data_IF_922929808591
#
_entry.id   IF_922929808591
#
_cell.length_a   1.000
_cell.length_b   1.000
_cell.length_c   1.000
_cell.angle_alpha   90.00
_cell.angle_beta   90.00
_cell.angle_gamma   90.00
#
_symmetry.space_group_name_H-M   'P 1'
#
loop_
_entity.id
_entity.type
_entity.pdbx_description
1 polymer ?
#
# COMPACT_ATOMS: atom_id res chain seq x y z
N UNK A 1 -8.11 15.26 3.33
CA UNK A 1 -8.48 14.32 4.78
C UNK A 1 -9.16 12.94 4.88
N UNK A 2 -10.44 13.54 5.27
CA UNK A 2 -11.43 12.23 5.05
C UNK A 2 -11.57 11.11 3.79
N UNK A 3 -10.98 11.52 2.79
CA UNK A 3 -10.84 10.36 1.27
C UNK A 3 -9.68 9.87 2.15
N UNK A 4 -8.44 10.14 3.15
CA UNK A 4 -7.37 8.79 2.94
C UNK A 4 -7.79 8.19 4.14
N UNK A 5 -8.12 8.82 5.59
CA UNK A 5 -8.58 7.97 6.67
C UNK A 5 -9.94 7.00 6.09
N UNK A 6 -11.13 7.44 5.03
CA UNK A 6 -11.63 6.31 4.95
C UNK A 6 -11.15 5.17 3.64
N UNK A 7 -10.15 5.61 2.84
CA UNK A 7 -9.15 4.65 2.43
C UNK A 7 -8.39 3.79 3.59
N UNK A 8 -7.61 4.39 4.71
CA UNK A 8 -6.96 3.38 5.52
C UNK A 8 -7.94 2.42 6.59
N UNK A 9 -9.28 2.97 6.97
CA UNK A 9 -10.04 2.74 8.14
C UNK A 9 -11.61 2.26 8.05
N UNK A 10 -12.10 2.23 6.54
CA UNK A 10 -13.36 2.24 6.08
C UNK A 10 -13.53 0.81 6.17
N UNK A 11 -12.82 0.20 6.32
CA UNK A 11 -12.55 -1.65 6.06
C UNK A 11 -12.03 -1.75 7.06
N UNK A 12 -11.88 -3.20 7.78
CA UNK A 12 -11.30 -3.73 8.40
C UNK A 12 -10.14 -4.17 7.80
N UNK A 13 -8.19 -3.95 8.14
CA UNK A 13 -7.67 -4.16 7.33
C UNK A 13 -6.00 -4.19 8.17
N UNK A 14 -4.27 -3.84 7.24
CA UNK A 14 -3.53 -3.66 8.02
C UNK A 14 -3.17 -3.02 8.94
N UNK A 15 -4.29 -1.52 9.13
CA UNK A 15 -4.27 -0.67 10.25
C UNK A 15 -4.97 -0.85 11.39
N UNK A 16 -5.97 -1.63 11.46
CA UNK A 16 -6.54 -2.29 12.66
C UNK A 16 -5.69 -2.49 13.86
N UNK A 17 -4.39 -3.46 13.98
CA UNK A 17 -3.46 -3.75 14.79
C UNK A 17 -2.95 -2.15 15.57
N UNK A 18 -2.63 -0.86 14.60
CA UNK A 18 -2.24 -0.09 15.09
C UNK A 18 -3.06 0.86 16.02
N UNK A 19 -4.55 0.77 15.51
CA UNK A 19 -5.75 1.28 15.83
C UNK A 19 -6.28 0.64 17.59
N UNK A 20 -5.79 -0.31 17.30
CA UNK A 20 -6.02 -1.43 18.64
C UNK A 20 -4.75 -1.23 19.56
N UNK A 21 -3.49 -0.82 18.96
CA UNK A 21 -2.45 -0.16 20.01
C UNK A 21 -2.94 0.97 21.07
N UNK A 22 -3.86 1.52 20.48
CA UNK A 22 -3.93 2.95 20.81
C UNK A 22 -4.67 2.73 21.97
N UNK A 23 -5.67 1.60 22.12
CA UNK A 23 -6.34 1.51 23.24
C UNK A 23 -5.80 1.84 25.00
N UNK A 24 -4.50 1.34 24.88
CA UNK A 24 -3.86 1.01 25.90
C UNK A 24 -2.55 2.38 25.79
N UNK A 25 -2.32 3.05 25.34
CA UNK A 25 -2.01 4.49 24.94
C UNK A 25 -1.41 5.37 26.23
N UNK A 26 -1.00 5.86 26.32
CA UNK A 26 -0.64 6.97 27.65
C UNK A 26 -1.46 8.49 27.65
N UNK A 27 -1.61 8.80 28.20
CA UNK A 27 -2.71 10.14 28.27
C UNK A 27 -1.72 11.48 27.82
N UNK A 28 -1.92 12.07 26.34
CA UNK A 28 -1.24 13.56 25.35
C UNK A 28 -2.30 13.76 24.39
N UNK A 29 -1.92 14.61 23.82
CA UNK A 29 -2.63 15.05 22.58
C UNK A 29 -2.54 14.13 21.43
N UNK A 30 -1.51 13.30 21.70
CA UNK A 30 -1.51 12.04 20.30
C UNK A 30 -2.42 11.47 20.30
N UNK A 31 -2.22 11.07 21.78
CA UNK A 31 -3.01 9.53 22.13
C UNK A 31 -4.65 9.54 21.98
N UNK A 32 -5.03 11.13 22.69
CA UNK A 32 -6.30 11.76 22.06
C UNK A 32 -6.39 11.30 21.13
N UNK A 33 -5.85 11.90 20.36
CA UNK A 33 -6.29 11.77 18.27
C UNK A 33 -6.41 10.04 17.97
N UNK A 34 -5.31 9.60 18.52
CA UNK A 34 -5.26 8.00 18.03
C UNK A 34 -6.73 7.44 19.02
N UNK A 35 -7.37 7.72 20.03
CA UNK A 35 -8.53 7.36 20.40
C UNK A 35 -9.71 7.69 19.66
N UNK A 36 -9.50 9.13 19.26
CA UNK A 36 -10.55 10.02 18.09
C UNK A 36 -10.57 9.18 17.18
N UNK A 37 -9.65 8.52 16.59
CA UNK A 37 -9.44 8.05 15.07
C UNK A 37 -10.03 6.46 15.28
N UNK A 38 -9.77 5.81 16.70
CA UNK A 38 -10.03 4.71 16.85
C UNK A 38 -11.97 4.40 16.55
N UNK A 39 -11.97 5.47 17.43
CA UNK A 39 -14.14 5.68 17.85
C UNK A 39 -14.27 5.76 16.39
N UNK A 40 -13.77 6.88 15.95
CA UNK A 40 -14.00 7.33 14.41
C UNK A 40 -14.57 5.76 13.42
N UNK A 41 -13.30 5.21 13.25
CA UNK A 41 -13.02 3.86 12.59
C UNK A 41 -14.54 3.19 12.80
N UNK A 42 -14.32 2.69 14.36
CA UNK A 42 -15.62 1.74 14.83
C UNK A 42 -16.78 2.34 14.45
N UNK A 43 -17.07 3.48 14.42
CA UNK A 43 -18.22 4.13 14.20
C UNK A 43 -18.66 3.99 12.59
N UNK A 44 -17.59 4.18 12.21
CA UNK A 44 -17.56 3.62 10.32
C UNK A 44 -17.97 2.53 9.94
N UNK A 45 -17.14 1.97 10.98
CA UNK A 45 -17.75 0.41 10.80
C UNK A 45 -18.97 -0.17 10.91
N UNK A 46 -19.75 0.19 12.43
CA UNK A 46 -20.79 -0.08 12.93
C UNK A 46 -22.28 0.30 12.66
N UNK A 47 -21.91 2.08 12.13
CA UNK A 47 -23.10 3.01 11.96
C UNK A 47 -23.13 3.36 10.45
N UNK A 48 -21.77 2.80 9.47
CA UNK A 48 -21.71 3.51 8.00
C UNK A 48 -21.76 5.16 7.91
N UNK A 49 -21.51 5.50 9.29
CA UNK A 49 -21.48 7.20 9.09
C UNK A 49 -21.34 7.55 10.32
N UNK A 50 -20.45 9.25 10.18
CA UNK A 50 -20.14 9.85 10.90
C UNK A 50 -20.62 11.20 11.35
N UNK A 51 -21.10 11.76 12.42
CA UNK A 51 -21.47 12.77 12.41
C UNK A 51 -20.34 14.21 11.71
N UNK A 52 -21.09 15.36 11.41
CA UNK A 52 -19.88 16.47 10.96
C UNK A 52 -19.35 17.36 12.54
N UNK A 53 -19.73 16.71 13.66
CA UNK A 53 -19.36 17.26 14.99
C UNK A 53 -18.25 16.20 15.21
N UNK A 54 -17.88 14.86 15.09
CA UNK A 54 -17.14 14.10 15.26
C UNK A 54 -15.80 14.27 14.45
N UNK A 55 -16.16 14.57 12.89
CA UNK A 55 -15.23 14.82 11.97
C UNK A 55 -14.67 15.83 12.07
N UNK A 56 -15.28 17.24 12.64
CA UNK A 56 -14.58 18.23 12.93
C UNK A 56 -13.87 18.47 14.12
N UNK A 57 -14.05 17.89 14.93
CA UNK A 57 -13.43 17.83 16.77
C UNK A 57 -12.36 16.89 16.26
N UNK A 58 -11.89 15.86 15.08
CA UNK A 58 -11.19 14.95 15.13
C UNK A 58 -9.94 16.00 14.05
N UNK A 59 -10.61 16.39 12.95
CA UNK A 59 -9.76 17.92 11.94
C UNK A 59 -9.13 18.81 13.10
N UNK A 60 -10.24 19.51 14.13
CA UNK A 60 -9.62 20.26 14.62
C UNK A 60 -8.00 19.75 16.16
N UNK A 61 -8.33 18.58 16.36
CA UNK A 61 -7.51 17.81 17.29
C UNK A 61 -5.64 17.52 16.65
N UNK A 62 -6.39 17.05 15.20
CA UNK A 62 -5.16 16.60 14.18
C UNK A 62 -4.19 18.11 13.74
N UNK A 63 -5.31 19.08 13.48
CA UNK A 63 -4.71 20.54 13.44
C UNK A 63 -3.43 21.05 14.75
N UNK A 64 -4.04 21.03 15.85
CA UNK A 64 -3.30 21.52 16.29
C UNK A 64 -1.99 20.67 16.80
N UNK A 65 -1.95 19.54 16.56
CA UNK A 65 -0.79 18.42 16.34
C UNK A 65 0.70 18.55 15.16
N UNK A 66 -0.09 19.32 14.23
CA UNK A 66 0.71 19.47 13.04
C UNK A 66 -0.63 20.43 12.34
N UNK A 67 -0.10 21.91 12.07
CA UNK A 67 -0.59 23.02 11.49
C UNK A 67 -0.31 22.92 10.24
N UNK A 68 0.88 22.94 9.74
CA UNK A 68 1.38 22.66 8.38
C UNK A 68 1.22 21.61 7.39
N UNK A 69 0.35 20.89 7.65
CA UNK A 69 0.08 19.27 6.96
C UNK A 69 -1.55 19.31 6.58
N UNK A 70 -2.27 19.71 7.79
CA UNK A 70 -3.69 19.36 7.72
C UNK A 70 -4.75 20.24 6.51
N UNK A 71 -5.06 21.81 6.67
CA UNK A 71 -5.88 22.44 7.07
C UNK A 71 -5.18 24.20 5.71
N UNK A 72 -4.15 24.45 5.93
CA UNK A 72 -3.90 25.67 5.10
C UNK A 72 -3.08 25.79 3.84
N UNK A 73 -2.73 24.41 3.13
CA UNK A 73 -2.23 23.97 2.61
C UNK A 73 -3.26 24.23 1.16
N UNK A 74 -3.03 25.04 0.04
CA UNK A 74 -3.88 25.25 -1.20
C UNK A 74 -4.20 23.61 -2.18
N UNK A 75 -3.15 22.88 -1.54
CA UNK A 75 -2.93 21.79 -2.25
C UNK A 75 -2.58 20.48 -1.64
N UNK A 76 -3.08 20.00 -0.26
CA UNK A 76 -2.23 18.91 0.48
C UNK A 76 -2.25 17.70 -0.10
N UNK A 77 -1.01 17.33 0.11
CA UNK A 77 -0.49 15.73 -0.47
C UNK A 77 -1.38 14.74 -0.04
N UNK A 78 -1.37 13.94 -0.08
CA UNK A 78 -2.14 12.62 0.51
C UNK A 78 -1.10 11.93 1.04
N UNK A 79 -0.11 11.79 0.50
CA UNK A 79 0.84 10.95 0.89
C UNK A 79 1.75 12.05 2.35
N UNK A 80 2.11 12.82 2.29
CA UNK A 80 2.15 13.54 4.00
C UNK A 80 1.03 13.70 4.93
N UNK A 81 -0.15 13.63 4.72
CA UNK A 81 -1.01 13.77 6.08
C UNK A 81 -0.66 12.01 5.92
N UNK A 82 -0.99 11.25 4.83
CA UNK A 82 -0.81 9.55 5.45
C UNK A 82 0.18 9.11 6.16
N UNK A 83 1.76 9.87 6.07
CA UNK A 83 3.05 9.68 7.01
C UNK A 83 3.15 10.45 8.64
N UNK A 84 1.86 11.45 8.24
CA UNK A 84 1.70 12.55 9.70
C UNK A 84 0.75 11.45 10.33
N UNK A 85 -0.42 10.94 10.08
CA UNK A 85 -1.08 10.09 10.81
C UNK A 85 -0.39 9.26 11.25
N UNK A 86 0.28 7.96 10.57
CA UNK A 86 0.50 6.92 10.96
C UNK A 86 2.42 7.02 11.98
N UNK A 87 3.03 7.94 12.02
CA UNK A 87 4.21 8.55 12.58
C UNK A 87 3.84 9.18 13.88
N UNK A 88 3.01 10.36 13.74
CA UNK A 88 3.17 11.18 15.29
C UNK A 88 1.56 10.73 15.61
N UNK A 89 0.21 9.81 15.04
CA UNK A 89 -0.90 10.04 15.49
C UNK A 89 -0.74 8.69 16.00
N UNK A 90 -0.52 7.93 15.21
CA UNK A 90 -0.66 6.04 15.44
C UNK A 90 0.98 5.57 15.81
N UNK A 91 2.17 6.25 16.23
CA UNK A 91 2.99 6.05 16.64
C UNK A 91 3.70 4.72 15.73
N UNK A 92 3.23 4.17 14.28
CA UNK A 92 3.67 3.56 13.40
C UNK A 92 5.18 3.44 13.53
N UNK A 93 5.95 1.95 13.24
CA UNK A 93 6.74 1.93 12.45
C UNK A 93 6.81 2.14 11.12
N UNK A 94 7.86 3.07 10.08
CA UNK A 94 7.79 2.97 8.89
C UNK A 94 7.64 1.52 8.07
N UNK A 95 6.79 1.38 7.53
CA UNK A 95 6.13 -0.01 6.34
C UNK A 95 7.21 -0.27 5.29
N UNK A 96 7.86 0.60 4.87
CA UNK A 96 9.05 0.28 3.60
C UNK A 96 10.28 0.83 4.08
N UNK A 97 11.16 -0.15 3.98
CA UNK A 97 12.33 -0.48 4.55
C UNK A 97 13.27 -0.49 3.22
N UNK A 98 14.24 -0.31 2.89
CA UNK A 98 14.77 -0.44 1.68
C UNK A 98 16.16 -1.25 2.09
N UNK A 99 16.98 -1.80 1.09
CA UNK A 99 18.68 -2.22 1.58
C UNK A 99 19.48 -1.06 1.57
N UNK A 100 18.95 0.36 1.00
CA UNK A 100 19.88 1.00 1.10
C UNK A 100 19.83 1.91 2.44
N UNK A 101 18.93 1.83 3.52
CA UNK A 101 18.85 2.34 4.48
C UNK A 101 17.60 3.46 4.73
N UNK A 102 17.03 3.25 3.73
CA UNK A 102 15.72 4.35 3.81
C UNK A 102 14.63 3.74 4.34
N UNK A 103 13.82 4.24 5.20
CA UNK A 103 12.64 3.99 5.94
C UNK A 103 11.70 4.47 5.90
N UNK A 104 10.29 4.54 4.87
CA UNK A 104 9.47 5.60 4.62
C UNK A 104 7.88 4.52 5.05
N UNK A 105 6.74 5.31 5.07
CA UNK A 105 5.44 4.82 5.07
C UNK A 105 4.78 4.93 3.52
N UNK A 106 5.42 5.49 2.91
CA UNK A 106 5.00 5.66 1.38
C UNK A 106 6.19 5.47 0.27
N UNK A 107 5.74 4.64 -0.48
CA UNK A 107 6.93 4.69 -1.89
C UNK A 107 6.67 5.24 -2.91
N UNK A 108 7.51 6.22 -3.55
CA UNK A 108 7.40 6.85 -4.39
C UNK A 108 7.54 6.01 -5.47
N UNK A 109 7.04 6.10 -6.70
CA UNK A 109 6.92 5.60 -7.97
C UNK A 109 7.95 7.05 -8.86
N UNK A 110 9.00 6.13 -9.66
CA UNK A 110 9.92 7.28 -10.56
C UNK A 110 9.64 6.31 -11.87
N UNK A 111 9.04 7.06 -12.48
CA UNK A 111 8.72 6.80 -14.07
C UNK A 111 9.38 7.42 -14.79
N UNK A 112 10.49 6.62 -15.27
CA UNK A 112 11.66 6.95 -16.31
C UNK A 112 11.00 6.56 -17.72
N UNK A 113 10.43 6.03 -18.17
CA UNK A 113 9.76 5.57 -19.62
C UNK A 113 9.55 6.61 -20.49
N UNK A 114 9.97 6.48 -21.58
CA UNK A 114 9.54 7.12 -23.02
C UNK A 114 7.75 7.22 -23.00
N UNK A 115 7.36 8.70 -23.62
CA UNK A 115 6.05 8.85 -23.39
C UNK A 115 5.41 8.07 -24.63
N UNK A 116 6.08 7.33 -25.55
CA UNK A 116 6.08 6.49 -26.95
C UNK A 116 5.59 4.80 -27.00
N UNK A 117 5.66 4.38 -25.49
CA UNK A 117 4.88 3.39 -25.27
C UNK A 117 3.46 3.24 -25.60
N UNK A 118 2.72 2.64 -26.17
CA UNK A 118 1.77 2.35 -26.88
C UNK A 118 0.99 1.67 -25.28
N UNK A 119 1.17 0.98 -24.85
CA UNK A 119 0.97 0.27 -23.82
C UNK A 119 1.25 1.27 -22.21
N UNK A 120 -0.11 1.65 -21.88
CA UNK A 120 0.12 2.21 -20.40
C UNK A 120 1.51 0.95 -19.17
N UNK A 121 2.08 1.17 -18.63
CA UNK A 121 2.67 0.25 -17.87
C UNK A 121 1.97 0.41 -15.89
N UNK A 122 1.87 -0.93 -15.74
CA UNK A 122 1.58 -1.14 -14.88
C UNK A 122 2.32 -0.92 -13.64
N UNK A 123 1.46 -0.67 -11.97
CA UNK A 123 2.48 -0.68 -11.21
C UNK A 123 3.33 -1.80 -10.50
N UNK A 124 2.88 -3.00 -11.06
CA UNK A 124 3.97 -4.33 -10.73
C UNK A 124 5.40 -4.19 -11.28
N UNK A 125 5.55 -3.11 -13.30
CA UNK A 125 6.35 -3.09 -13.75
C UNK A 125 6.82 -1.62 -13.05
N UNK A 126 6.25 -0.53 -12.46
CA UNK A 126 7.29 0.61 -12.59
C UNK A 126 7.69 0.23 -11.17
N UNK A 127 6.94 -0.36 -10.26
CA UNK A 127 7.64 -0.70 -8.73
C UNK A 127 9.13 -1.74 -8.75
N UNK A 128 8.94 -2.54 -9.86
CA UNK A 128 9.93 -3.35 -10.01
C UNK A 128 11.61 -2.56 -10.99
N UNK A 129 11.23 -1.65 -11.89
CA UNK A 129 12.14 -0.61 -12.47
C UNK A 129 12.65 0.29 -11.37
N UNK A 130 11.83 1.01 -10.48
CA UNK A 130 12.02 1.63 -9.77
C UNK A 130 13.25 1.15 -8.93
N UNK A 131 12.68 0.37 -8.18
CA UNK A 131 13.50 -0.20 -7.26
C UNK A 131 15.03 -0.62 -7.75
N UNK A 132 15.11 -1.01 -9.12
CA UNK A 132 16.46 -1.44 -9.89
C UNK A 132 17.06 -0.37 -10.26
N UNK A 133 16.38 0.64 -10.22
CA UNK A 133 17.28 2.01 -10.66
C UNK A 133 17.69 2.38 -9.92
N UNK A 134 17.41 2.71 -8.07
CA UNK A 134 17.70 2.92 -7.37
C UNK A 134 18.51 1.54 -6.53
N UNK A 135 19.14 0.47 -7.55
CA UNK A 135 19.33 -0.37 -6.55
C UNK A 135 19.31 -0.42 -5.37
N UNK A 136 17.69 -0.57 -5.31
CA UNK A 136 17.19 -1.12 -4.09
C UNK A 136 16.28 -2.17 -4.08
N UNK A 137 16.25 -2.97 -2.81
CA UNK A 137 15.47 -4.05 -2.82
C UNK A 137 15.13 -4.02 -1.10
N UNK A 138 13.58 -4.17 -1.30
CA UNK A 138 12.94 -4.24 0.07
C UNK A 138 13.61 -5.00 1.05
N UNK A 139 13.60 -4.73 2.37
CA UNK A 139 14.35 -5.50 3.51
C UNK A 139 13.61 -6.57 4.25
N UNK A 140 12.39 -6.45 4.28
CA UNK A 140 11.18 -6.73 5.45
C UNK A 140 10.11 -6.63 4.25
N UNK A 141 8.51 -7.46 4.90
CA UNK A 141 7.36 -7.64 3.81
C UNK A 141 6.49 -6.98 5.46
N UNK A 142 6.29 -6.29 4.96
CA UNK A 142 5.60 -5.18 6.11
C UNK A 142 3.89 -4.66 5.52
N UNK A 143 3.34 -4.83 5.84
CA UNK A 143 1.50 -4.48 5.42
C UNK A 143 1.80 -3.49 6.31
N UNK A 144 0.77 -2.52 5.60
CA UNK A 144 0.18 -2.33 4.05
C UNK A 144 1.84 -1.88 3.36
N UNK A 145 1.48 -1.85 2.17
CA UNK A 145 2.32 -1.41 1.21
C UNK A 145 1.33 -0.47 0.28
N UNK A 146 2.16 1.16 0.73
CA UNK A 146 1.43 1.85 -0.14
C UNK A 146 2.36 2.73 -0.64
N UNK A 147 1.48 2.91 -1.86
CA UNK A 147 2.80 3.15 -3.26
C UNK A 147 2.05 4.41 -3.85
N UNK A 148 3.11 5.68 -3.86
CA UNK A 148 2.73 6.96 -4.02
C UNK A 148 2.87 6.72 -5.74
N UNK A 149 1.92 7.16 -6.58
CA UNK A 149 1.79 7.11 -8.28
C UNK A 149 2.68 8.07 -8.89
N UNK A 150 3.40 8.36 -9.83
CA UNK A 150 4.40 9.38 -10.50
C UNK A 150 3.57 10.24 -10.84
N UNK A 151 3.22 11.27 -10.92
CA UNK A 151 3.44 12.93 -10.64
C UNK A 151 4.03 13.72 -12.28
N UNK A 152 3.63 13.14 -13.37
CA UNK A 152 4.18 13.80 -14.21
C UNK A 152 4.40 15.33 -14.44
N UNK A 153 5.22 15.93 -14.19
CA UNK A 153 5.22 17.40 -13.45
C UNK A 153 4.81 18.42 -14.40
N UNK A 154 4.92 18.02 -16.00
CA UNK A 154 4.50 18.92 -16.61
C UNK A 154 3.83 18.92 -17.95
N UNK A 155 3.14 18.25 -18.36
CA UNK A 155 2.54 18.35 -19.68
C UNK A 155 1.23 16.94 -19.43
N UNK A 156 -0.15 17.84 -20.16
CA UNK A 156 -1.78 17.52 -19.50
C UNK A 156 -1.69 16.09 -20.60
N UNK A 157 -0.61 15.53 -20.23
CA UNK A 157 -0.80 13.63 -20.85
C UNK A 157 -0.46 13.22 -19.58
N UNK A 158 -1.07 13.23 -18.54
CA UNK A 158 -0.76 12.11 -16.96
C UNK A 158 -0.71 10.50 -18.21
N UNK A 159 0.51 10.19 -17.64
CA UNK A 159 0.73 9.02 -17.98
C UNK A 159 -0.26 7.79 -17.68
N UNK A 160 -1.22 7.26 -18.44
CA UNK A 160 -2.38 6.29 -17.60
C UNK A 160 -1.19 5.00 -16.93
N UNK A 161 -0.91 4.94 -15.54
CA UNK A 161 -0.32 3.68 -15.07
C UNK A 161 -1.78 2.53 -14.37
N UNK A 162 -1.97 1.52 -14.94
CA UNK A 162 -2.93 0.75 -14.32
C UNK A 162 -2.10 0.15 -12.83
N UNK A 163 -3.24 0.57 -11.91
CA UNK A 163 -2.79 -0.18 -10.73
C UNK A 163 -3.28 -1.81 -10.57
N UNK A 164 -2.06 -2.40 -10.56
CA UNK A 164 -1.81 -4.00 -9.91
C UNK A 164 -3.05 -4.26 -9.19
N UNK A 165 -4.27 -4.95 -9.53
CA UNK A 165 -5.41 -5.78 -8.77
C UNK A 165 -4.25 -6.64 -7.71
N UNK A 166 -2.93 -7.51 -8.06
CA UNK A 166 -2.14 -8.20 -7.38
C UNK A 166 -0.92 -7.91 -7.29
N UNK A 167 0.01 -7.44 -6.35
CA UNK A 167 1.46 -7.30 -6.54
C UNK A 167 2.55 -8.37 -6.34
N UNK A 168 2.88 -8.86 -6.92
CA UNK A 168 4.13 -10.03 -6.86
C UNK A 168 5.35 -9.23 -6.29
N UNK A 169 5.99 -9.55 -4.66
CA UNK A 169 7.01 -8.33 -4.14
C UNK A 169 7.96 -9.98 -4.32
N UNK A 170 7.77 -10.95 -4.75
CA UNK A 170 9.11 -12.04 -4.73
C UNK A 170 10.18 -11.71 -4.79
N UNK A 171 10.26 -11.14 -6.24
CA UNK A 171 11.72 -10.49 -6.78
C UNK A 171 12.16 -9.11 -6.13
N UNK A 172 11.46 -8.77 -5.67
CA UNK A 172 11.73 -7.01 -5.05
C UNK A 172 12.07 -7.29 -3.75
N UNK A 173 12.04 -8.36 -2.94
CA UNK A 173 12.86 -8.52 -1.49
C UNK A 173 14.41 -8.16 -1.16
N UNK A 174 14.70 -7.82 -0.60
CA UNK A 174 16.53 -7.46 -0.03
C UNK A 174 16.93 -9.13 0.51
N UNK A 175 15.92 -9.56 1.42
CA UNK A 175 15.76 -10.64 1.75
C UNK A 175 15.70 -11.76 1.00
N UNK A 176 15.87 -13.11 1.64
CA UNK A 176 16.01 -14.11 0.36
C UNK A 176 13.96 -14.59 0.19
N UNK A 177 13.98 -14.02 -0.81
CA UNK A 177 12.90 -14.23 -1.61
C UNK A 177 12.57 -15.63 -1.88
N UNK A 178 12.11 -16.52 -1.62
CA UNK A 178 12.01 -17.59 -1.74
C UNK A 178 13.14 -18.29 -2.27
N UNK A 179 14.10 -17.92 -1.92
CA UNK A 179 15.49 -18.35 -2.45
C UNK A 179 15.52 -19.81 -2.42
N UNK A 180 15.72 -20.82 -3.47
CA UNK A 180 16.15 -22.28 -3.32
C UNK A 180 17.08 -22.40 -2.79
N UNK A 181 17.23 -23.49 -2.12
CA UNK A 181 18.77 -23.85 -1.47
C UNK A 181 19.43 -24.44 -3.03
N UNK A 182 20.69 -24.02 -2.91
CA UNK A 182 21.44 -24.46 -4.17
C UNK A 182 22.19 -25.89 -4.15
N UNK A 183 21.93 -26.49 -3.09
CA UNK A 183 21.76 -27.98 -3.04
C UNK A 183 20.75 -28.75 -3.12
N UNK A 184 19.69 -28.37 -2.34
CA UNK A 184 18.36 -29.19 -2.43
C UNK A 184 16.79 -28.45 -2.79
N UNK A 185 17.26 -26.91 -3.61
CA UNK A 185 15.88 -26.53 -3.88
C UNK A 185 14.92 -26.28 -2.94
N UNK A 186 15.17 -26.71 -1.87
CA UNK A 186 14.17 -26.66 -0.75
C UNK A 186 14.81 -24.88 -0.26
N UNK A 187 13.43 -24.58 0.51
CA UNK A 187 13.89 -23.06 1.54
C UNK A 187 15.07 -22.82 1.97
N UNK A 188 15.62 -21.96 1.27
CA UNK A 188 17.08 -20.98 2.00
C UNK A 188 16.94 -19.98 2.82
N UNK A 189 17.36 -20.63 4.28
CA UNK A 189 17.85 -19.66 5.31
C UNK A 189 19.25 -18.90 5.92
N UNK A 190 20.51 -19.08 4.76
CA UNK A 190 21.82 -19.10 4.78
C UNK A 190 21.95 -18.71 3.52
N UNK A 191 22.45 -17.34 3.73
CA UNK A 191 23.21 -16.53 2.44
C UNK A 191 24.65 -16.98 3.01
N UNK A 192 25.46 -16.63 1.79
CA UNK A 192 27.28 -17.01 1.67
C UNK A 192 27.82 -16.15 0.78
N UNK A 193 28.26 -15.24 1.65
CA UNK A 193 28.60 -14.13 0.90
C UNK A 193 30.11 -14.30 -0.44
N UNK A 194 30.27 -15.37 0.32
CA UNK A 194 32.11 -15.88 -0.17
C UNK A 194 31.28 -17.03 -1.69
N UNK A 195 30.20 -17.75 -1.26
CA UNK A 195 29.52 -18.19 -2.45
C UNK A 195 28.59 -17.64 -3.89
N UNK A 196 28.59 -16.62 -3.49
CA UNK A 196 27.06 -15.78 -3.68
C UNK A 196 26.04 -16.71 -4.19
N UNK A 197 25.58 -17.34 -2.90
CA UNK A 197 24.72 -18.26 -3.20
C UNK A 197 23.92 -18.69 -1.52
N UNK A 198 22.62 -19.09 -1.83
CA UNK A 198 22.26 -19.64 -0.27
C UNK A 198 22.18 -21.04 -0.49
N UNK A 199 21.76 -20.97 0.89
CA UNK A 199 21.83 -22.35 1.51
C UNK A 199 20.74 -23.09 2.22
N UNK A 200 19.81 -23.80 2.55
CA UNK A 200 18.76 -24.42 3.87
C UNK A 200 20.58 -24.82 4.80
N UNK A 201 19.89 -24.33 6.23
CA UNK A 201 21.62 -24.84 7.11
C UNK A 201 21.82 -26.67 6.86
N UNK A 202 21.06 -27.57 6.63
CA UNK A 202 21.94 -28.96 6.43
C UNK A 202 22.72 -28.63 4.61
N UNK A 203 22.27 -28.22 4.11
CA UNK A 203 23.09 -27.86 2.45
C UNK A 203 24.36 -27.67 2.93
N UNK A 204 24.03 -26.21 3.84
CA UNK A 204 25.68 -24.89 3.90
C UNK A 204 26.24 -26.06 5.00
N UNK A 205 25.71 -26.75 6.17
CA UNK A 205 26.67 -27.73 6.80
C UNK A 205 27.47 -28.86 5.89
N UNK A 206 26.64 -29.06 4.55
CA UNK A 206 27.36 -30.44 4.11
C UNK A 206 28.10 -30.04 3.32
N UNK A 207 27.88 -28.73 2.44
CA UNK A 207 29.05 -28.04 1.49
C UNK A 207 30.15 -26.90 1.87
N UNK A 208 29.58 -26.23 3.06
CA UNK A 208 31.01 -25.78 3.59
C UNK A 208 32.02 -26.75 4.71
N UNK A 209 31.84 -27.95 4.89
CA UNK A 209 32.50 -29.14 6.13
C UNK A 209 33.80 -28.96 5.94
N UNK A 210 34.60 -28.68 4.99
CA UNK A 210 35.82 -28.56 4.52
C UNK A 210 36.44 -27.23 4.67
N UNK A 211 35.83 -26.22 4.47
CA UNK A 211 36.50 -24.55 5.01
C UNK A 211 37.10 -24.64 6.13
N UNK A 212 38.25 -25.17 6.54
CA UNK A 212 39.09 -24.91 7.94
C UNK A 212 39.75 -23.83 7.44
N UNK A 213 39.49 -22.89 7.25
CA UNK A 213 39.60 -21.25 7.24
C UNK A 213 38.32 -20.23 7.36
N UNK A 214 37.42 -21.00 7.84
CA UNK A 214 36.36 -20.02 8.21
C UNK A 214 35.76 -18.90 7.15
N UNK A 215 36.38 -19.07 5.76
CA UNK A 215 36.20 -18.03 5.17
C UNK A 215 34.56 -18.03 4.20
N UNK A 216 34.09 -18.72 4.68
CA UNK A 216 32.58 -19.31 4.26
C UNK A 216 31.58 -18.71 5.71
N UNK A 217 31.05 -17.62 5.45
CA UNK A 217 29.90 -17.38 6.96
C UNK A 217 28.48 -17.44 6.33
N UNK A 218 27.79 -18.38 7.24
CA UNK A 218 26.07 -18.53 6.39
C UNK A 218 25.58 -16.91 7.28
N UNK A 219 25.12 -15.96 7.23
CA UNK A 219 24.31 -14.85 7.16
C UNK A 219 22.80 -15.30 7.51
N UNK A 220 22.08 -15.37 8.25
CA UNK A 220 20.91 -15.64 8.34
C UNK A 220 20.15 -15.04 8.23
N UNK A 221 18.95 -15.37 7.25
CA UNK A 221 18.28 -14.88 6.41
C UNK A 221 17.05 -15.03 6.11
N UNK A 222 15.55 -14.21 6.89
CA UNK A 222 14.52 -14.76 7.07
C UNK A 222 13.28 -15.44 5.82
N UNK A 223 13.90 -16.67 5.56
CA UNK A 223 12.90 -17.12 4.43
C UNK A 223 11.28 -17.21 4.71
N UNK A 224 11.13 -17.43 3.90
CA UNK A 224 9.28 -17.56 3.02
C UNK A 224 9.00 -19.21 3.09
N UNK A 225 8.31 -19.39 3.28
CA UNK A 225 7.80 -20.90 3.34
C UNK A 225 7.09 -21.21 1.90
N UNK A 226 8.35 -21.57 0.84
CA UNK A 226 7.46 -21.69 -0.59
C UNK A 226 6.65 -22.80 -1.09
N UNK A 227 6.11 -23.58 0.05
CA UNK A 227 5.57 -24.87 0.21
C UNK A 227 4.29 -23.96 -1.09
N UNK A 228 3.63 -23.58 -0.76
CA UNK A 228 2.18 -23.14 -1.86
C UNK A 228 3.15 -22.43 -3.73
N UNK A 229 4.19 -22.30 -4.23
CA UNK A 229 4.58 -21.95 -5.14
C UNK A 229 4.05 -20.14 -5.67
N UNK A 230 3.75 -19.65 -4.52
CA UNK A 230 3.10 -18.13 -4.67
C UNK A 230 4.20 -17.35 -3.48
N UNK A 231 5.20 -16.69 -4.32
CA UNK A 231 5.31 -15.81 -2.91
C UNK A 231 5.10 -14.82 -2.71
N UNK A 232 5.21 -14.10 -1.71
CA UNK A 232 4.37 -13.19 -1.56
C UNK A 232 3.52 -11.82 -2.26
N UNK A 233 2.20 -12.74 -2.13
CA UNK A 233 1.50 -12.17 -3.23
C UNK A 233 0.47 -10.81 -2.18
N UNK A 234 0.47 -9.62 -2.39
CA UNK A 234 -0.15 -8.47 -2.09
C UNK A 234 -1.69 -8.29 -3.11
N UNK A 235 -2.28 -7.78 -2.55
CA UNK A 235 -4.19 -7.50 -2.87
C UNK A 235 -4.17 -6.08 -2.87
N UNK A 236 -4.26 -5.25 -3.69
CA UNK A 236 -4.99 -4.24 -4.02
C UNK A 236 -6.51 -3.73 -3.06
N UNK A 237 -6.26 -3.14 -2.08
CA UNK A 237 -7.26 -2.46 -0.83
C UNK A 237 -7.96 -1.47 -1.11
N UNK A 238 -7.10 -0.40 -1.57
CA UNK A 238 -8.03 1.36 -1.61
C UNK A 238 -6.99 1.67 -2.63
N UNK A 239 -7.73 2.57 -3.27
CA UNK A 239 -7.18 3.85 -4.22
C UNK A 239 -7.53 5.22 -3.74
N UNK A 240 -6.69 5.94 -3.77
CA UNK A 240 -7.07 7.52 -3.72
C UNK A 240 -6.51 7.92 -5.00
N UNK A 241 -7.17 8.49 -5.77
CA UNK A 241 -7.22 10.07 -6.84
C UNK A 241 -7.55 10.97 -6.25
N UNK A 242 -6.52 12.01 -7.35
CA UNK A 242 -6.48 13.35 -6.86
C UNK A 242 -6.91 13.65 -8.48
N UNK A 243 -7.85 14.31 -8.60
CA UNK A 243 -8.24 15.27 -9.81
C UNK A 243 -8.96 16.45 -9.62
N UNK A 244 -8.23 17.75 -10.35
CA UNK A 244 -8.14 19.22 -9.45
C UNK A 244 -8.62 19.92 -8.52
N UNK A 245 -7.66 19.15 -7.91
CA UNK A 245 -7.70 19.54 -5.97
C UNK A 245 -8.82 18.47 -5.66
N UNK A 246 -9.67 18.07 -5.81
CA UNK A 246 -10.61 16.75 -5.50
C UNK A 246 -10.22 15.29 -5.33
N UNK A 247 -10.02 15.43 -4.23
CA UNK A 247 -10.10 13.57 -3.67
C UNK A 247 -11.07 12.81 -3.34
N UNK A 248 -10.88 11.21 -4.19
CA UNK A 248 -11.65 10.57 -4.16
C UNK A 248 -10.94 8.99 -3.64
N UNK A 249 -11.88 7.95 -2.83
CA UNK A 249 -11.33 6.97 -2.59
C UNK A 249 -11.79 5.91 -2.91
N UNK A 250 -11.36 5.08 -3.47
CA UNK A 250 -12.03 3.74 -4.03
C UNK A 250 -11.46 2.83 -2.60
N UNK A 251 -12.58 1.52 -2.13
CA UNK A 251 -12.18 0.72 -1.06
C UNK A 251 -12.52 -0.11 -0.84
N UNK A 252 -11.96 -1.49 -1.66
CA UNK A 252 -12.35 -2.68 -1.35
C UNK A 252 -12.98 -3.65 0.08
N UNK A 253 -14.26 -3.93 -0.47
CA UNK A 253 -14.88 -4.48 0.67
C UNK A 253 -14.51 -6.44 0.82
N UNK A 254 -14.07 -6.39 2.07
CA UNK A 254 -13.46 -7.81 2.48
C UNK A 254 -14.19 -9.41 1.92
N UNK A 255 -15.63 -8.67 2.25
CA UNK A 255 -17.24 -9.44 2.74
C UNK A 255 -17.74 -9.88 0.99
N UNK A 256 -18.14 -10.95 1.07
CA UNK A 256 -19.43 -11.29 -0.12
C UNK A 256 -18.76 -11.49 -2.11
N UNK A 257 -19.59 -12.54 -2.22
CA UNK A 257 -19.17 -13.52 -3.47
C UNK A 257 -18.83 -12.62 -4.80
N UNK A 258 -19.21 -10.99 -4.46
CA UNK A 258 -18.51 -9.95 -5.30
C UNK A 258 -17.66 -9.07 -4.10
N UNK A 259 -16.46 -8.59 -5.48
CA UNK A 259 -15.22 -8.53 -5.23
C UNK A 259 -15.77 -6.86 -5.30
N UNK A 260 -16.55 -6.50 -4.13
CA UNK A 260 -17.25 -4.88 -4.15
C UNK A 260 -16.21 -3.95 -3.67
N UNK A 261 -16.29 -2.92 -4.88
CA UNK A 261 -15.42 -1.47 -4.46
C UNK A 261 -16.14 -0.71 -3.87
N UNK A 262 -16.13 0.47 -3.12
CA UNK A 262 -16.96 1.92 -2.46
C UNK A 262 -15.83 2.94 -2.46
N UNK A 263 -16.80 3.97 -3.50
CA UNK A 263 -16.18 5.04 -3.90
C UNK A 263 -17.11 5.98 -2.94
N UNK A 264 -15.93 6.82 -2.18
CA UNK A 264 -16.46 7.90 -1.55
C UNK A 264 -15.70 8.80 -1.97
N UNK A 265 -16.69 10.28 -2.00
CA UNK A 265 -16.41 11.72 -2.19
C UNK A 265 -16.73 12.89 -1.28
N UNK A 266 -16.03 13.73 -0.55
CA UNK A 266 -16.33 14.79 0.08
C UNK A 266 -16.87 15.93 -0.57
N UNK A 267 -16.91 16.04 -1.97
CA UNK A 267 -17.88 16.90 -2.24
C UNK A 267 -18.59 16.77 -4.20
N UNK A 268 -19.45 16.06 -4.04
CA UNK A 268 -19.84 15.59 -5.22
C UNK A 268 -20.46 16.76 -6.45
N UNK A 269 -19.93 16.91 -7.38
CA UNK A 269 -20.45 17.79 -8.33
C UNK A 269 -21.99 17.54 -8.67
N UNK A 270 -22.55 15.96 -8.13
CA UNK A 270 -23.87 15.96 -9.08
C UNK A 270 -24.65 15.51 -7.66
N UNK A 271 -24.88 16.19 -7.02
CA UNK A 271 -26.03 15.57 -6.33
C UNK A 271 -27.03 17.29 -6.53
N UNK A 272 -28.28 16.46 -7.13
CA UNK A 272 -29.01 17.95 -7.81
C UNK A 272 -29.39 19.43 -7.23
N UNK A 273 -30.04 20.18 -7.49
CA UNK A 273 -29.91 21.36 -7.14
C UNK A 273 -30.54 21.44 -5.49
N UNK A 274 -31.29 20.75 -5.25
CA UNK A 274 -31.63 20.32 -3.64
C UNK A 274 -30.49 19.89 -2.33
N UNK A 275 -29.37 18.99 -2.85
CA UNK A 275 -28.39 18.62 -2.11
C UNK A 275 -27.45 19.50 -1.44
N UNK A 276 -27.19 19.18 0.05
CA UNK A 276 -26.25 19.97 0.33
C UNK A 276 -24.57 19.40 -0.34
N UNK A 277 -23.82 20.60 -0.75
CA UNK A 277 -22.40 20.16 -1.25
C UNK A 277 -21.82 19.89 -0.01
N UNK A 278 -22.04 19.79 1.31
CA UNK A 278 -21.33 19.77 2.63
C UNK A 278 -21.44 18.09 2.56
N UNK A 279 -22.18 17.25 2.11
CA UNK A 279 -22.52 16.13 2.36
C UNK A 279 -21.91 14.33 1.48
N UNK A 280 -20.48 14.06 2.50
CA UNK A 280 -19.73 12.83 1.87
C UNK A 280 -21.23 12.06 1.28
N UNK A 281 -20.76 11.15 0.31
CA UNK A 281 -21.63 10.11 -1.12
C UNK A 281 -20.48 9.25 -0.89
N UNK A 282 -20.84 7.99 -0.25
CA UNK A 282 -20.92 6.94 -0.32
C UNK A 282 -21.18 6.05 -1.65
N UNK A 283 -20.79 5.17 -2.74
CA UNK A 283 -21.41 4.65 -3.77
C UNK A 283 -20.47 2.90 -4.05
N UNK A 284 -21.74 2.40 -4.48
CA UNK A 284 -20.98 0.95 -4.60
C UNK A 284 -20.44 0.95 -6.04
N UNK A 285 -19.53 0.31 -6.26
CA UNK A 285 -18.69 0.11 -7.84
C UNK A 285 -18.31 -1.15 -7.35
N UNK A 286 -19.49 -2.29 -8.14
CA UNK A 286 -19.19 -3.68 -8.18
C UNK A 286 -18.18 -4.45 -9.30
N UNK A 287 -18.19 -3.34 -10.23
CA UNK A 287 -17.35 -3.84 -11.55
C UNK A 287 -16.43 -3.58 -11.75
N UNK A 288 -15.41 -2.87 -10.63
CA UNK A 288 -14.07 -2.16 -10.59
C UNK A 288 -13.08 -3.50 -10.54
N UNK A 289 -13.41 -4.00 -10.33
CA UNK A 289 -12.41 -5.69 -10.17
C UNK A 289 -12.36 -6.05 -11.46
N UNK A 290 -13.13 -6.17 -12.57
CA UNK A 290 -13.43 -6.93 -13.58
C UNK A 290 -12.11 -5.83 -14.60
N UNK A 291 -12.48 -4.57 -14.48
CA UNK A 291 -11.49 -3.24 -15.37
C UNK A 291 -10.26 -3.60 -14.59
N UNK A 292 -9.91 -4.86 -14.35
CA UNK A 292 -8.42 -4.45 -14.14
C UNK A 292 -7.34 -6.31 -14.10
N UNK A 293 -8.53 -6.44 -15.04
CA UNK A 293 -8.38 -7.83 -15.81
C UNK A 293 -7.46 -7.42 -16.89
N UNK A 294 -6.58 -8.17 -17.15
CA UNK A 294 -5.65 -7.82 -18.74
C UNK A 294 -6.49 -7.62 -20.08
N UNK A 295 -7.69 -8.37 -20.16
CA UNK A 295 -8.70 -8.24 -21.05
C UNK A 295 -9.10 -7.06 -21.10
N UNK A 296 -9.75 -6.11 -20.27
CA UNK A 296 -10.32 -5.27 -20.36
C UNK A 296 -9.51 -3.88 -19.78
N UNK A 297 -8.05 -4.30 -19.21
CA UNK A 297 -6.64 -3.44 -20.08
C UNK A 297 -6.02 -3.17 -21.13
N UNK A 298 -6.31 -3.77 -21.56
CA UNK A 298 -6.15 -3.54 -23.40
C UNK A 298 -7.06 -3.29 -23.89
N UNK A 299 -8.71 -3.26 -23.30
CA UNK A 299 -10.03 -2.60 -24.09
C UNK A 299 -9.61 -1.02 -24.19
N UNK A 300 -9.23 -0.54 -22.61
CA UNK A 300 -9.31 0.88 -22.18
C UNK A 300 -7.58 1.66 -22.73
N UNK A 301 -6.88 0.87 -22.87
CA UNK A 301 -5.64 0.62 -23.77
C UNK A 301 -6.00 1.30 -25.38
N UNK A 302 -6.79 0.66 -25.89
CA UNK A 302 -7.11 0.75 -27.06
C UNK A 302 -8.28 2.12 -27.55
N UNK A 303 -9.07 2.28 -26.21
CA UNK A 303 -10.42 2.93 -26.58
C UNK A 303 -11.32 2.27 -26.95
N UNK A 304 -11.56 1.23 -27.12
CA UNK A 304 -12.54 -0.03 -27.84
C UNK A 304 -13.62 -0.21 -26.98
N UNK A 305 -14.43 0.20 -25.67
CA UNK A 305 -14.87 0.40 -25.09
C UNK A 305 -15.22 1.23 -24.25
N UNK A 306 -16.60 1.65 -23.94
CA UNK A 306 -16.86 3.10 -23.07
C UNK A 306 -16.24 2.17 -21.85
N UNK A 307 -15.17 3.11 -21.17
CA UNK A 307 -14.49 3.01 -20.08
C UNK A 307 -15.39 3.52 -19.24
N UNK A 308 -16.18 2.78 -17.90
CA UNK A 308 -16.62 3.65 -16.86
C UNK A 308 -15.70 4.99 -16.31
N UNK A 309 -16.49 6.21 -15.99
CA UNK A 309 -15.73 7.41 -14.87
C UNK A 309 -14.82 7.08 -14.30
N UNK A 310 -15.40 6.06 -13.13
CA UNK A 310 -14.58 5.48 -11.96
C UNK A 310 -13.35 4.74 -12.36
N UNK A 311 -13.37 3.87 -13.17
CA UNK A 311 -11.75 3.56 -14.30
C UNK A 311 -11.04 4.40 -15.09
N UNK A 312 -11.39 5.47 -15.33
CA UNK A 312 -10.78 6.12 -16.08
C UNK A 312 -10.09 7.17 -15.18
N UNK A 313 -10.56 7.77 -13.77
CA UNK A 313 -10.34 8.66 -12.39
C UNK A 313 -9.02 7.74 -11.81
N UNK A 314 -8.84 6.31 -11.94
CA UNK A 314 -8.03 5.67 -11.63
C UNK A 314 -7.11 5.71 -12.23
N UNK A 315 -7.13 5.11 -13.62
CA UNK A 315 -6.24 5.05 -13.88
C UNK A 315 -5.48 6.43 -14.78
N UNK A 316 -5.99 7.58 -14.36
CA UNK A 316 -6.06 8.96 -15.28
C UNK A 316 -5.14 9.72 -13.35
N UNK A 317 -5.78 9.46 -12.55
CA UNK A 317 -5.61 10.61 -11.06
C UNK A 317 -5.29 9.79 -10.41
N UNK A 318 -5.02 8.29 -9.97
CA UNK A 318 -4.29 7.69 -8.92
C UNK A 318 -3.25 8.22 -8.46
N UNK A 319 -3.49 8.81 -7.12
CA UNK A 319 -2.10 9.49 -6.37
C UNK A 319 -1.30 8.45 -5.29
N UNK A 320 -2.22 7.58 -4.29
CA UNK A 320 -1.53 6.65 -3.66
C UNK A 320 -2.36 4.99 -4.09
N UNK A 321 -2.15 4.26 -4.18
CA UNK A 321 -2.00 2.89 -3.93
C UNK A 321 -1.55 2.32 -2.71
N UNK A 322 -3.34 1.08 -2.40
CA UNK A 322 -2.75 0.74 -0.66
C UNK A 322 -3.03 -1.22 -1.00
N UNK A 323 -1.67 -1.60 -0.81
CA UNK A 323 -1.72 -2.89 -0.78
C UNK A 323 -1.93 -3.49 0.62
N UNK A 324 -2.15 -4.56 1.15
CA UNK A 324 -2.43 -5.86 2.22
C UNK A 324 -1.97 -6.86 1.53
N UNK A 325 -1.72 -7.84 2.10
CA UNK A 325 -1.47 -8.73 2.48
C UNK A 325 -3.02 -9.98 1.62
N UNK A 326 -2.72 -10.87 0.66
CA UNK A 326 -3.34 -11.76 0.62
C UNK A 326 -4.14 -12.51 1.45
N UNK A 327 -5.29 -12.56 2.06
CA UNK A 327 -5.70 -13.64 2.97
C UNK A 327 -5.09 -15.13 3.05
N UNK A 328 -4.83 -15.56 1.77
CA UNK A 328 -3.94 -16.91 1.94
C UNK A 328 -2.47 -17.11 1.88
N UNK A 329 -2.06 -16.10 1.99
CA UNK A 329 -0.56 -15.09 2.19
C UNK A 329 -0.15 -14.29 3.10
N UNK A 330 -1.10 -14.98 4.15
CA UNK A 330 -0.59 -13.89 5.73
C UNK A 330 0.85 -14.65 5.88
N UNK A 331 2.22 -13.48 6.12
CA UNK A 331 3.23 -14.27 6.55
C UNK A 331 2.75 -14.30 8.33
N UNK A 332 3.01 -16.02 8.47
CA UNK A 332 2.79 -16.39 10.20
C UNK A 332 3.91 -15.68 10.67
N UNK A 333 3.73 -15.17 11.62
CA UNK A 333 4.88 -14.19 12.11
C UNK A 333 5.43 -15.03 13.52
N UNK A 334 6.61 -15.61 13.59
CA UNK A 334 7.31 -16.57 14.10
C UNK A 334 8.22 -15.47 14.84
N UNK A 335 7.47 -14.59 16.54
CA UNK A 335 7.78 -14.20 16.79
C UNK A 335 9.76 -14.10 17.06
N UNK A 336 10.40 -13.39 16.70
CA UNK A 336 11.63 -12.94 17.16
C UNK A 336 12.15 -12.00 18.23
N UNK A 337 11.29 -12.67 19.20
CA UNK A 337 12.34 -12.09 20.85
C UNK A 337 12.22 -13.51 21.64
N UNK A 338 13.43 -13.22 22.14
CA UNK A 338 13.52 -14.21 23.04
C UNK A 338 13.43 -13.91 24.51
#
# INVERSE_FOLDING_TARGET
MDVVLFAMFACRGPFDDLLDAQCDAAAGDHAECGHMLTDMARLLRSQHYVDNDTATKLHQALNKICPSVCLDRQDPDPSEFLSFVCRDVLKAAPFVKLSTGQSNYVYQLVSTGSPTTRDPPTVQNLFAESLLQHDAKLCSVIAPLIIRMPLDGNDKTRRRVFPAPHLDISQLLAGPSARRCHGCSNVARLDCRECSREFCEPCFATLHRGDTMNRHNGRHVVGYDATSGMGPLLELFAVVTVEDQRCMSYVRVPEGSSQSWLLFETAPDSVGAEADPSVPVVRQCPNIAEWFSEERRQSVVNQTLDVPTEISSIVSNASLCFYRFLESNQPIYVSLIP
#
